data_IF_135012148377
#
_entry.id   IF_135012148377
#
_cell.length_a   1.000
_cell.length_b   1.000
_cell.length_c   1.000
_cell.angle_alpha   90.00
_cell.angle_beta   90.00
_cell.angle_gamma   90.00
#
_symmetry.space_group_name_H-M   'P 1'
#
loop_
_entity.id
_entity.type
_entity.pdbx_description
1 polymer ?
#
# COMPACT_ATOMS: atom_id res chain seq x y z
N UNK A 1 2.11 -19.25 -70.59
CA UNK A 1 2.94 -18.90 -69.80
C UNK A 1 3.25 -19.20 -68.51
N UNK A 2 4.63 -18.95 -68.02
CA UNK A 2 4.72 -19.22 -66.54
C UNK A 2 3.91 -20.16 -66.03
N UNK A 3 4.49 -21.13 -65.30
CA UNK A 3 5.62 -20.88 -64.20
C UNK A 3 5.04 -21.19 -62.30
N UNK A 4 5.36 -21.81 -61.11
CA UNK A 4 5.73 -23.01 -61.20
C UNK A 4 5.20 -23.73 -59.91
N UNK A 5 5.83 -24.94 -59.42
CA UNK A 5 5.10 -25.88 -58.76
C UNK A 5 6.01 -25.39 -57.06
N UNK A 6 4.91 -26.08 -56.15
CA UNK A 6 5.10 -25.73 -54.57
C UNK A 6 6.45 -26.70 -53.94
N UNK A 7 6.38 -26.82 -52.66
CA UNK A 7 6.90 -28.09 -51.78
C UNK A 7 6.19 -28.03 -50.69
N UNK A 8 5.68 -29.26 -49.95
CA UNK A 8 5.61 -29.73 -48.90
C UNK A 8 7.26 -30.11 -48.14
N UNK A 9 7.36 -30.63 -46.89
CA UNK A 9 7.94 -31.59 -46.44
C UNK A 9 8.00 -31.56 -44.85
N UNK A 10 7.93 -33.28 -44.58
CA UNK A 10 7.97 -33.51 -42.83
C UNK A 10 9.36 -33.97 -43.17
N UNK A 11 10.10 -33.83 -41.65
CA UNK A 11 11.08 -34.98 -41.08
C UNK A 11 11.24 -34.98 -40.08
N UNK A 12 11.54 -36.58 -39.04
CA UNK A 12 11.48 -36.60 -37.77
C UNK A 12 12.66 -37.33 -37.37
N UNK A 13 13.52 -37.52 -36.18
CA UNK A 13 13.95 -38.69 -35.91
C UNK A 13 15.44 -38.44 -35.43
N UNK A 14 16.10 -39.39 -34.29
CA UNK A 14 17.52 -39.45 -34.09
C UNK A 14 18.56 -38.46 -33.93
N UNK A 15 19.26 -38.95 -32.75
CA UNK A 15 19.92 -39.73 -31.96
C UNK A 15 21.48 -40.05 -32.71
N UNK A 16 22.65 -39.83 -32.21
CA UNK A 16 22.80 -39.64 -30.81
C UNK A 16 24.21 -39.71 -30.28
N UNK A 17 24.96 -39.39 -29.12
CA UNK A 17 26.49 -40.30 -28.74
C UNK A 17 27.87 -39.13 -29.45
N UNK A 18 28.75 -38.55 -28.52
CA UNK A 18 29.12 -39.77 -27.40
C UNK A 18 30.77 -38.61 -26.90
N UNK A 19 31.03 -38.62 -25.33
CA UNK A 19 30.40 -38.87 -24.07
C UNK A 19 31.18 -37.75 -23.03
N UNK A 20 31.96 -37.67 -21.79
CA UNK A 20 32.33 -38.54 -21.07
C UNK A 20 32.99 -37.76 -19.80
N UNK A 21 33.11 -37.99 -18.20
CA UNK A 21 32.63 -39.38 -17.69
C UNK A 21 32.69 -38.50 -16.04
N UNK A 22 32.33 -39.36 -14.97
CA UNK A 22 32.51 -39.19 -13.60
C UNK A 22 31.60 -39.38 -12.53
N UNK A 23 31.30 -40.34 -11.92
CA UNK A 23 30.18 -40.39 -11.19
C UNK A 23 31.02 -41.02 -9.44
N UNK A 24 30.27 -41.74 -8.73
CA UNK A 24 29.09 -41.52 -7.95
C UNK A 24 28.59 -41.31 -6.96
N UNK A 25 27.70 -41.53 -6.59
CA UNK A 25 26.65 -42.47 -5.04
C UNK A 25 25.67 -42.23 -4.76
N UNK A 26 24.51 -43.35 -4.91
CA UNK A 26 23.61 -43.82 -4.43
C UNK A 26 22.34 -43.24 -3.96
N UNK A 27 21.72 -44.18 -3.83
CA UNK A 27 19.78 -43.40 -3.87
C UNK A 27 18.87 -43.72 -2.63
N UNK A 28 17.86 -43.59 -2.20
CA UNK A 28 16.94 -43.78 -1.92
C UNK A 28 16.02 -42.95 -0.86
N UNK A 29 15.20 -42.88 -0.97
CA UNK A 29 13.42 -44.05 -0.90
C UNK A 29 12.73 -43.37 -1.91
N UNK A 30 12.55 -44.13 -2.81
CA UNK A 30 10.60 -44.35 -2.90
C UNK A 30 9.24 -43.77 -2.64
N UNK A 31 8.88 -43.39 -3.88
CA UNK A 31 7.85 -43.10 -3.96
C UNK A 31 6.63 -43.87 -3.96
N UNK A 32 5.97 -43.85 -4.14
CA UNK A 32 4.51 -44.70 -3.87
C UNK A 32 3.13 -44.08 -4.23
N UNK A 33 2.38 -44.54 -5.31
CA UNK A 33 0.95 -43.71 -5.66
C UNK A 33 0.09 -45.23 -5.87
N UNK A 34 -0.81 -45.39 -5.29
CA UNK A 34 -2.22 -45.93 -5.77
C UNK A 34 -2.91 -45.14 -6.40
N UNK A 35 -3.18 -44.63 -7.62
CA UNK A 35 -3.92 -45.92 -8.40
C UNK A 35 -5.50 -45.50 -8.80
N UNK A 36 -6.26 -45.16 -9.57
CA UNK A 36 -7.36 -44.87 -9.48
C UNK A 36 -8.14 -46.48 -9.18
N UNK A 37 -9.65 -46.43 -9.23
CA UNK A 37 -10.84 -46.87 -8.97
C UNK A 37 -12.13 -45.78 -9.02
N UNK A 38 -12.80 -45.93 -10.28
CA UNK A 38 -14.10 -45.58 -10.53
C UNK A 38 -14.90 -45.80 -9.23
N UNK A 39 -16.81 -45.35 -9.57
CA UNK A 39 -17.63 -45.90 -8.85
C UNK A 39 -17.86 -45.51 -6.93
N UNK A 40 -18.52 -44.11 -7.32
CA UNK A 40 -19.33 -43.86 -6.69
C UNK A 40 -20.46 -42.82 -6.47
N UNK A 41 -21.04 -42.86 -8.06
CA UNK A 41 -22.24 -41.88 -8.22
C UNK A 41 -23.43 -42.35 -7.51
N UNK A 42 -23.67 -41.78 -5.97
CA UNK A 42 -24.89 -40.91 -6.23
C UNK A 42 -24.87 -40.47 -4.47
N UNK A 43 -25.06 -38.90 -4.51
CA UNK A 43 -25.54 -38.49 -3.25
C UNK A 43 -25.59 -37.40 -3.97
N UNK A 44 -26.37 -36.57 -4.45
CA UNK A 44 -26.69 -35.26 -4.67
C UNK A 44 -27.26 -34.53 -3.07
N UNK A 45 -26.60 -34.07 -2.02
CA UNK A 45 -27.08 -33.25 -1.20
C UNK A 45 -26.82 -31.95 -1.49
N UNK A 46 -28.04 -30.87 -1.38
CA UNK A 46 -28.37 -29.93 -1.64
C UNK A 46 -27.29 -29.29 -1.46
N UNK A 47 -26.56 -28.10 -3.02
CA UNK A 47 -25.43 -27.05 -2.47
C UNK A 47 -26.18 -26.13 -1.44
N UNK A 48 -24.98 -25.87 -0.30
CA UNK A 48 -25.80 -24.94 0.73
C UNK A 48 -24.64 -23.55 0.76
N UNK A 49 -25.26 -23.01 -0.51
CA UNK A 49 -23.81 -22.16 -1.17
C UNK A 49 -24.53 -20.79 -2.21
N UNK A 50 -25.95 -21.00 -1.94
CA UNK A 50 -27.35 -20.02 -2.39
C UNK A 50 -28.19 -18.41 -1.52
N UNK A 51 -27.33 -17.60 -1.20
CA UNK A 51 -27.76 -16.81 -0.79
C UNK A 51 -28.34 -15.58 -2.22
N UNK A 52 -27.13 -15.40 -2.85
CA UNK A 52 -27.17 -14.29 -4.13
C UNK A 52 -27.63 -14.74 -5.26
N UNK A 53 -27.60 -15.83 -5.59
CA UNK A 53 -28.11 -16.24 -7.00
C UNK A 53 -29.58 -16.53 -6.39
N UNK A 54 -30.11 -16.81 -5.34
CA UNK A 54 -31.63 -16.30 -5.17
C UNK A 54 -32.13 -15.04 -5.00
N UNK A 55 -31.48 -14.00 -5.05
CA UNK A 55 -32.04 -12.86 -4.68
C UNK A 55 -32.05 -12.26 -6.34
N UNK A 56 -30.74 -12.61 -7.52
CA UNK A 56 -30.99 -11.99 -8.70
C UNK A 56 -32.12 -12.94 -9.31
N UNK A 57 -32.01 -14.03 -9.44
CA UNK A 57 -33.48 -14.57 -10.17
C UNK A 57 -34.88 -14.14 -9.29
N UNK A 58 -34.90 -13.60 -8.33
CA UNK A 58 -36.12 -13.08 -7.92
C UNK A 58 -36.52 -11.63 -8.46
N UNK A 59 -35.06 -10.62 -8.48
CA UNK A 59 -34.88 -9.47 -8.81
C UNK A 59 -35.76 -9.52 -10.56
N UNK A 60 -35.14 -10.33 -10.96
CA UNK A 60 -35.43 -10.37 -12.93
C UNK A 60 -36.85 -11.10 -13.00
N UNK A 61 -37.64 -12.36 -12.12
CA UNK A 61 -38.69 -12.35 -12.34
C UNK A 61 -39.55 -11.19 -11.32
N UNK A 62 -39.26 -10.01 -10.69
CA UNK A 62 -39.72 -9.00 -10.99
C UNK A 62 -39.90 -8.06 -11.90
N UNK A 63 -38.78 -7.67 -12.52
CA UNK A 63 -38.66 -6.81 -13.45
C UNK A 63 -39.24 -7.30 -14.90
N UNK A 64 -39.45 -8.64 -15.02
CA UNK A 64 -39.95 -9.03 -16.24
C UNK A 64 -41.16 -9.32 -16.40
N UNK A 65 -42.30 -8.88 -15.13
CA UNK A 65 -43.52 -9.14 -14.65
C UNK A 65 -43.63 -11.02 -14.93
N UNK A 66 -42.94 -11.20 -14.91
CA UNK A 66 -43.01 -13.16 -14.32
C UNK A 66 -42.55 -13.73 -15.48
N UNK A 67 -41.34 -13.40 -16.20
CA UNK A 67 -41.72 -13.64 -17.54
C UNK A 67 -42.22 -13.53 -18.53
N UNK A 68 -43.28 -12.65 -18.52
CA UNK A 68 -44.37 -12.16 -19.49
C UNK A 68 -44.42 -10.77 -20.06
N UNK A 69 -43.05 -10.03 -19.52
CA UNK A 69 -42.70 -8.80 -20.60
C UNK A 69 -41.78 -8.79 -20.73
N UNK A 70 -41.05 -8.65 -21.76
CA UNK A 70 -39.82 -8.42 -21.79
C UNK A 70 -39.93 -6.97 -21.84
N UNK A 71 -38.56 -6.13 -20.98
CA UNK A 71 -38.45 -5.06 -20.68
C UNK A 71 -37.67 -4.50 -21.59
N UNK A 72 -38.26 -2.93 -22.49
CA UNK A 72 -37.69 -1.97 -23.30
C UNK A 72 -36.07 -1.99 -22.91
N UNK A 73 -35.55 -1.70 -24.44
CA UNK A 73 -33.78 -1.47 -24.53
C UNK A 73 -34.00 -0.21 -23.19
N UNK A 74 -34.59 0.81 -23.14
CA UNK A 74 -34.31 1.85 -22.30
C UNK A 74 -34.86 1.53 -20.36
N UNK A 75 -35.34 0.41 -20.55
CA UNK A 75 -35.22 -0.05 -19.13
C UNK A 75 -34.60 -1.00 -18.76
N UNK A 76 -34.02 -1.55 -19.66
CA UNK A 76 -33.20 -2.59 -19.16
C UNK A 76 -31.57 -1.50 -19.05
N UNK A 77 -31.08 -0.65 -19.86
CA UNK A 77 -29.98 0.28 -19.86
C UNK A 77 -30.25 1.26 -18.50
N UNK A 78 -31.68 1.51 -18.11
CA UNK A 78 -32.24 2.44 -16.81
C UNK A 78 -31.45 1.18 -15.50
N UNK A 79 -32.04 0.27 -15.64
CA UNK A 79 -32.08 -0.88 -14.88
C UNK A 79 -30.36 -1.34 -14.49
N UNK A 80 -29.67 -1.10 -15.60
CA UNK A 80 -28.11 -1.18 -15.62
C UNK A 80 -27.54 0.25 -15.07
N UNK A 81 -28.04 0.97 -15.53
CA UNK A 81 -27.44 2.24 -14.71
C UNK A 81 -27.38 2.19 -13.53
N UNK A 82 -28.76 2.44 -12.96
CA UNK A 82 -28.67 2.46 -11.60
C UNK A 82 -28.15 1.35 -10.96
N UNK A 83 -27.64 0.13 -11.33
CA UNK A 83 -26.60 -0.81 -10.61
C UNK A 83 -25.59 -0.70 -11.06
N UNK A 84 -24.81 0.17 -11.42
CA UNK A 84 -23.46 0.38 -12.08
C UNK A 84 -23.42 1.93 -11.02
N UNK A 85 -24.32 2.51 -11.08
CA UNK A 85 -23.99 4.09 -10.51
C UNK A 85 -24.14 3.13 -8.76
N UNK A 86 -24.37 1.91 -8.16
CA UNK A 86 -24.28 1.63 -7.11
C UNK A 86 -23.04 1.75 -6.59
N UNK A 87 -22.23 2.18 -5.47
CA UNK A 87 -21.23 2.72 -4.83
C UNK A 87 -20.21 1.36 -4.82
N UNK A 88 -20.24 0.22 -5.29
CA UNK A 88 -19.00 -0.60 -5.19
C UNK A 88 -18.45 -0.95 -6.40
N UNK A 89 -18.64 -0.14 -7.78
CA UNK A 89 -17.50 -0.76 -8.64
C UNK A 89 -16.51 0.33 -8.66
N UNK A 90 -15.13 0.27 -8.10
CA UNK A 90 -14.19 1.47 -7.89
C UNK A 90 -13.14 1.50 -8.82
N UNK A 91 -13.92 1.01 -10.66
CA UNK A 91 -13.20 0.70 -11.44
C UNK A 91 -13.46 1.85 -13.18
N UNK A 92 -14.28 2.30 -13.12
CA UNK A 92 -14.80 3.28 -13.74
C UNK A 92 -13.88 4.65 -13.27
N UNK A 93 -13.55 5.50 -14.25
CA UNK A 93 -12.71 6.71 -14.56
C UNK A 93 -11.23 6.46 -14.11
N UNK A 94 -10.84 5.39 -13.86
CA UNK A 94 -8.91 5.35 -14.00
C UNK A 94 -7.86 5.58 -15.57
N UNK A 95 -8.30 6.75 -15.44
CA UNK A 95 -7.15 7.25 -16.27
C UNK A 95 -5.96 7.69 -15.65
N UNK A 96 -4.77 7.84 -16.14
CA UNK A 96 -3.73 8.20 -15.26
C UNK A 96 -3.76 9.50 -14.54
N UNK A 97 -5.22 10.52 -14.80
CA UNK A 97 -5.37 12.00 -13.97
C UNK A 97 -5.51 12.08 -12.42
N UNK A 98 -4.67 11.20 -11.58
CA UNK A 98 -4.26 11.44 -10.35
C UNK A 98 -3.25 12.16 -10.25
N UNK A 99 -2.68 12.93 -11.69
CA UNK A 99 -1.77 14.46 -11.13
C UNK A 99 -2.92 15.47 -10.94
N UNK A 100 -3.06 16.45 -10.20
CA UNK A 100 -3.74 17.34 -9.74
C UNK A 100 -3.62 18.57 -11.17
N UNK A 101 -4.90 18.60 -11.91
CA UNK A 101 -5.55 19.19 -12.08
C UNK A 101 -6.53 20.41 -10.38
N UNK A 102 -5.94 21.67 -10.82
CA UNK A 102 -6.29 22.94 -9.58
C UNK A 102 -8.31 22.53 -9.90
N UNK A 103 -8.46 22.89 -8.50
CA UNK A 103 -9.88 22.87 -8.49
C UNK A 103 -10.36 21.53 -7.85
N UNK A 104 -11.46 20.75 -9.04
CA UNK A 104 -12.14 19.98 -8.74
C UNK A 104 -12.26 18.20 -8.17
N UNK A 105 -12.80 18.20 -7.52
CA UNK A 105 -13.16 16.22 -7.30
C UNK A 105 -12.03 15.52 -6.60
N UNK A 106 -10.97 15.87 -5.79
CA UNK A 106 -10.33 15.27 -5.11
C UNK A 106 -10.18 13.67 -4.63
N UNK A 107 -10.30 12.46 -5.34
CA UNK A 107 -10.28 11.89 -5.22
C UNK A 107 -9.04 11.20 -4.47
N UNK A 108 -8.91 10.94 -2.94
CA UNK A 108 -7.66 10.18 -2.65
C UNK A 108 -6.81 9.31 -3.60
N UNK A 109 -5.44 9.28 -3.92
CA UNK A 109 -5.31 8.16 -4.59
C UNK A 109 -4.50 6.93 -3.71
N UNK A 110 -5.29 5.26 -4.32
CA UNK A 110 -5.67 4.55 -3.29
C UNK A 110 -4.84 3.91 -2.05
N UNK A 111 -3.76 4.16 -2.79
CA UNK A 111 -2.54 3.33 -1.76
C UNK A 111 -2.76 4.46 -0.23
N UNK A 112 -2.34 5.90 -0.47
CA UNK A 112 -2.35 6.74 0.40
C UNK A 112 -3.64 6.50 1.12
N UNK A 113 -5.20 6.22 0.97
CA UNK A 113 -6.04 6.13 2.05
C UNK A 113 -5.78 4.82 2.34
N UNK A 114 -5.41 3.80 2.11
CA UNK A 114 -4.91 2.78 2.79
C UNK A 114 -4.28 2.27 3.81
N UNK A 115 -2.80 3.73 3.70
CA UNK A 115 -1.96 4.41 5.09
C UNK A 115 -2.74 4.57 5.91
N UNK A 116 -3.53 5.67 4.80
CA UNK A 116 -4.70 6.38 6.39
C UNK A 116 -5.82 5.13 7.16
N UNK A 117 -6.42 4.33 6.38
CA UNK A 117 -6.95 3.00 7.19
C UNK A 117 -6.26 2.45 8.06
N UNK A 118 -4.82 2.02 7.57
CA UNK A 118 -4.18 1.11 8.47
C UNK A 118 -3.89 2.26 9.61
N UNK A 119 -3.59 3.29 9.75
CA UNK A 119 -3.21 4.08 10.94
C UNK A 119 -4.51 4.52 11.87
N UNK A 120 -5.22 4.94 11.23
CA UNK A 120 -6.55 5.10 11.58
C UNK A 120 -7.64 3.88 12.99
N UNK A 121 -7.02 2.35 12.21
CA UNK A 121 -7.22 0.95 12.67
C UNK A 121 -6.13 0.69 13.81
N UNK A 122 -4.68 1.12 13.77
CA UNK A 122 -3.88 1.24 14.84
C UNK A 122 -3.95 1.97 16.13
N UNK A 123 -4.68 2.97 15.75
CA UNK A 123 -5.06 3.78 17.13
C UNK A 123 -6.71 3.27 17.10
N UNK A 124 -7.38 2.70 16.82
CA UNK A 124 -8.85 2.90 16.58
C UNK A 124 -9.57 3.95 17.05
N UNK A 125 -9.08 5.17 16.12
CA UNK A 125 -9.74 6.46 15.80
C UNK A 125 -9.51 6.95 14.73
N UNK A 126 -10.28 7.70 14.36
CA UNK A 126 -10.00 9.07 13.03
C UNK A 126 -9.41 10.27 13.66
N UNK A 127 -8.82 10.50 15.00
CA UNK A 127 -8.05 11.62 15.67
C UNK A 127 -6.43 10.99 14.90
N UNK A 128 -6.08 10.23 14.54
CA UNK A 128 -4.78 9.51 14.06
C UNK A 128 -4.99 9.86 12.72
N UNK A 129 -5.49 10.56 12.12
CA UNK A 129 -5.73 11.09 10.76
C UNK A 129 -5.12 12.81 10.65
N UNK A 130 -5.80 13.17 11.88
CA UNK A 130 -5.73 14.72 12.13
C UNK A 130 -4.38 15.45 12.92
N UNK A 131 -3.85 14.48 13.29
CA UNK A 131 -2.53 14.88 14.66
C UNK A 131 -1.31 14.30 12.91
N UNK A 132 -0.40 15.57 13.11
CA UNK A 132 0.82 15.42 12.38
C UNK A 132 2.40 15.47 13.23
N UNK A 133 3.08 14.85 13.07
CA UNK A 133 4.16 15.16 13.58
C UNK A 133 4.92 16.43 12.63
N UNK A 134 5.27 17.70 13.61
CA UNK A 134 6.11 18.11 12.95
C UNK A 134 7.57 19.28 13.68
N UNK A 135 8.11 20.01 13.28
CA UNK A 135 9.82 20.15 13.82
C UNK A 135 9.11 20.44 15.26
N UNK A 136 8.26 21.24 15.74
CA UNK A 136 8.00 21.70 17.33
C UNK A 136 7.21 20.36 17.83
N UNK A 137 6.78 19.38 17.26
CA UNK A 137 6.57 18.24 18.03
C UNK A 137 7.53 17.44 19.09
N UNK A 138 7.29 17.76 20.18
CA UNK A 138 8.60 16.76 21.21
C UNK A 138 9.15 15.49 21.21
N UNK A 139 9.97 15.35 21.35
CA UNK A 139 10.30 13.82 21.70
C UNK A 139 9.57 12.86 22.54
N UNK A 140 9.17 11.72 22.63
CA UNK A 140 8.32 10.64 22.79
C UNK A 140 8.84 10.36 24.08
N UNK A 141 8.23 9.99 25.46
CA UNK A 141 8.65 9.48 26.81
C UNK A 141 8.41 8.61 27.23
N UNK A 142 8.91 7.43 28.13
CA UNK A 142 8.04 6.29 28.35
C UNK A 142 8.80 4.73 27.66
N UNK A 143 9.16 5.13 26.80
CA UNK A 143 9.80 4.20 25.51
C UNK A 143 11.30 4.44 25.16
N UNK A 144 11.61 2.62 24.95
CA UNK A 144 13.18 2.92 25.04
C UNK A 144 14.18 2.07 24.21
N UNK A 145 14.94 1.55 23.63
CA UNK A 145 15.41 0.95 22.55
C UNK A 145 16.47 -0.20 23.13
N UNK A 146 16.13 -1.49 23.96
CA UNK A 146 16.47 -2.64 23.72
C UNK A 146 17.95 -3.16 22.79
N UNK A 147 18.48 -2.90 22.93
CA UNK A 147 20.04 -4.16 22.03
C UNK A 147 19.59 -5.42 22.51
N UNK A 148 19.46 -6.24 21.59
CA UNK A 148 19.29 -7.85 22.01
C UNK A 148 20.68 -8.20 21.78
N UNK A 149 20.90 -9.72 22.22
CA UNK A 149 22.32 -10.32 22.51
C UNK A 149 22.64 -10.57 20.92
N UNK A 150 24.10 -10.50 20.67
CA UNK A 150 24.56 -10.29 19.62
C UNK A 150 24.13 -11.94 18.76
N UNK A 151 23.43 -12.27 17.72
CA UNK A 151 22.59 -13.44 16.81
C UNK A 151 21.49 -13.40 16.73
N UNK A 152 20.96 -12.43 17.41
CA UNK A 152 19.42 -11.90 17.63
C UNK A 152 18.96 -12.14 16.19
N UNK A 153 17.86 -12.70 15.45
CA UNK A 153 17.36 -12.45 14.28
C UNK A 153 16.56 -11.14 14.17
N UNK A 154 16.33 -10.32 14.96
CA UNK A 154 15.99 -9.08 15.49
C UNK A 154 16.94 -8.54 16.41
N UNK A 155 17.91 -7.26 15.83
CA UNK A 155 18.80 -6.58 17.05
C UNK A 155 18.43 -5.50 17.88
N UNK A 156 17.56 -4.87 17.54
CA UNK A 156 17.26 -4.44 18.30
C UNK A 156 15.38 -4.56 18.40
N UNK A 157 14.83 -4.06 19.92
CA UNK A 157 13.21 -4.06 20.32
C UNK A 157 12.93 -3.01 21.04
N UNK A 158 12.02 -2.57 20.54
CA UNK A 158 10.95 -1.48 21.41
C UNK A 158 10.52 -1.97 22.97
N UNK A 159 10.83 -0.71 23.75
CA UNK A 159 10.05 -1.57 24.99
C UNK A 159 9.45 -0.20 25.47
N UNK A 160 8.13 -0.36 25.99
CA UNK A 160 7.32 0.65 26.66
C UNK A 160 8.12 0.64 28.20
N UNK A 161 8.47 1.47 28.91
CA UNK A 161 8.88 1.75 30.19
C UNK A 161 7.78 2.03 31.35
N UNK A 162 7.32 3.10 31.05
CA UNK A 162 6.26 3.90 31.43
C UNK A 162 4.74 4.33 30.42
N UNK A 163 3.66 3.20 30.61
CA UNK A 163 2.60 3.52 29.76
C UNK A 163 2.12 4.92 29.94
N UNK A 164 2.05 5.35 30.89
CA UNK A 164 1.26 6.68 31.43
C UNK A 164 2.33 7.96 30.52
N UNK A 165 3.57 7.80 30.82
CA UNK A 165 4.72 8.66 30.23
C UNK A 165 4.24 8.69 28.60
N UNK A 166 3.94 7.36 28.18
CA UNK A 166 3.85 6.89 26.48
C UNK A 166 2.53 7.77 26.24
N UNK A 167 1.69 7.70 26.85
CA UNK A 167 0.31 8.12 26.29
C UNK A 167 0.21 9.92 26.80
N UNK A 168 0.37 10.31 27.47
CA UNK A 168 0.46 11.51 27.88
C UNK A 168 1.52 12.19 27.06
N UNK A 169 3.04 12.06 26.61
CA UNK A 169 3.45 12.84 25.48
C UNK A 169 3.52 12.42 23.98
N UNK A 170 2.33 10.99 23.65
CA UNK A 170 2.43 11.21 22.24
C UNK A 170 0.78 12.14 22.02
N UNK A 171 1.50 12.63 20.72
CA UNK A 171 -0.02 13.88 20.38
C UNK A 171 -1.15 13.06 19.96
N UNK A 172 -1.15 11.72 19.21
CA UNK A 172 -2.73 11.07 19.39
C UNK A 172 -2.98 10.57 20.30
N UNK A 173 -2.76 10.17 21.28
CA UNK A 173 -2.72 9.13 22.62
C UNK A 173 -3.47 10.20 23.95
N UNK A 174 -2.48 10.88 24.11
CA UNK A 174 -3.40 12.23 25.01
C UNK A 174 -4.22 12.68 24.25
N UNK A 175 -4.87 13.09 22.97
CA UNK A 175 -6.09 13.33 22.18
C UNK A 175 -7.03 12.69 22.51
N UNK A 176 -6.76 10.76 22.59
CA UNK A 176 -7.88 9.76 22.84
C UNK A 176 -7.77 9.41 24.31
N UNK A 177 -7.38 9.82 25.06
CA UNK A 177 -7.29 9.75 26.75
C UNK A 177 -7.93 11.27 27.26
N UNK A 178 -8.21 12.44 26.23
CA UNK A 178 -8.81 13.38 26.65
C UNK A 178 -9.96 13.42 26.40
N UNK A 179 -10.44 12.06 25.29
CA UNK A 179 -12.17 11.96 24.72
C UNK A 179 -12.64 11.14 25.64
N UNK A 180 -13.70 12.01 26.56
CA UNK A 180 -14.85 11.28 27.24
C UNK A 180 -15.72 10.00 26.24
N UNK A 181 -15.74 10.19 24.70
CA UNK A 181 -16.41 9.73 24.17
C UNK A 181 -15.32 8.58 23.00
N UNK A 182 -13.75 8.73 24.20
CA UNK A 182 -13.00 6.68 23.78
C UNK A 182 -13.39 6.26 24.57
N UNK A 183 -12.66 5.13 24.85
CA UNK A 183 -13.15 4.29 23.30
C UNK A 183 -14.58 4.34 22.64
N UNK A 184 -15.01 4.41 21.54
CA UNK A 184 -16.27 4.41 20.95
C UNK A 184 -16.32 2.89 21.16
N UNK A 185 -17.97 2.26 21.12
CA UNK A 185 -18.24 1.14 21.28
C UNK A 185 -18.00 0.14 20.99
N UNK A 186 -17.15 -0.12 19.44
CA UNK A 186 -16.58 -0.85 18.69
C UNK A 186 -15.26 -0.79 19.08
N UNK A 187 -14.35 -0.01 19.32
CA UNK A 187 -13.05 0.13 19.14
C UNK A 187 -12.57 -0.43 20.65
N UNK A 188 -11.09 -0.62 20.49
CA UNK A 188 -10.25 -1.60 21.45
C UNK A 188 -9.54 0.19 21.88
N UNK A 189 -9.68 0.34 23.42
CA UNK A 189 -8.40 1.17 24.21
C UNK A 189 -7.10 0.75 23.94
N UNK A 190 -6.60 1.82 22.79
CA UNK A 190 -5.22 1.65 22.59
C UNK A 190 -4.57 2.14 23.34
N UNK A 191 -5.09 3.19 24.47
CA UNK A 191 -4.09 3.73 25.39
C UNK A 191 -3.55 2.82 26.18
N UNK A 192 -4.11 1.55 26.67
CA UNK A 192 -4.06 0.33 27.62
C UNK A 192 -2.88 -0.49 26.79
N UNK A 193 -2.91 -0.14 25.44
CA UNK A 193 -1.78 -1.38 24.75
C UNK A 193 -1.18 -0.39 23.31
N UNK A 194 -0.65 0.68 23.30
CA UNK A 194 -0.37 1.63 22.72
C UNK A 194 0.47 0.93 21.09
N UNK A 195 0.05 1.60 20.39
CA UNK A 195 1.07 1.19 18.66
C UNK A 195 2.38 1.41 19.20
N UNK A 196 3.59 1.16 18.97
CA UNK A 196 5.09 1.60 18.81
C UNK A 196 5.66 0.82 17.75
N UNK A 197 6.51 1.39 17.48
CA UNK A 197 7.43 0.92 15.85
C UNK A 197 7.99 -0.12 16.58
N UNK A 198 8.06 -0.95 15.87
CA UNK A 198 8.77 -2.57 15.81
C UNK A 198 10.13 -2.76 14.38
N UNK A 199 11.08 -3.02 14.91
CA UNK A 199 12.11 -3.17 13.93
C UNK A 199 11.41 -4.84 13.65
N UNK A 200 11.53 -5.26 12.78
CA UNK A 200 11.10 -6.99 12.08
C UNK A 200 9.80 -7.07 12.49
N UNK A 201 8.65 -6.14 12.84
CA UNK A 201 7.73 -6.72 13.13
C UNK A 201 6.49 -6.73 12.02
N UNK A 202 7.00 -7.96 11.32
CA UNK A 202 5.94 -8.57 9.99
C UNK A 202 5.03 -8.72 10.91
N UNK A 203 4.07 -8.15 10.18
CA UNK A 203 1.89 -8.66 9.93
C UNK A 203 1.88 -9.21 8.47
N UNK A 204 0.73 -10.39 8.70
CA UNK A 204 0.06 -11.04 7.66
C UNK A 204 -0.93 -11.11 7.99
N UNK A 205 -2.15 -11.25 7.07
CA UNK A 205 -3.41 -12.07 7.30
C UNK A 205 -3.41 -13.20 7.67
N UNK A 206 -4.37 -13.91 8.50
CA UNK A 206 -5.20 -15.33 8.68
C UNK A 206 -5.54 -15.54 7.56
N UNK A 207 -5.88 -17.08 7.28
CA UNK A 207 -6.76 -17.69 6.40
C UNK A 207 -7.73 -16.97 5.83
N UNK A 208 -8.54 -16.26 6.89
CA UNK A 208 -10.16 -15.75 5.88
C UNK A 208 -9.09 -14.03 6.09
N UNK A 209 -7.93 -13.66 5.46
CA UNK A 209 -7.73 -12.21 5.21
C UNK A 209 -7.79 -11.32 5.94
N UNK A 210 -8.26 -11.95 7.52
CA UNK A 210 -8.49 -10.61 8.36
C UNK A 210 -6.41 -10.50 9.10
N UNK A 211 -6.18 -9.19 9.21
CA UNK A 211 -4.73 -9.15 9.89
C UNK A 211 -4.79 -7.85 11.27
N UNK A 212 -4.04 -8.58 12.44
CA UNK A 212 -4.33 -8.24 13.53
C UNK A 212 -3.53 -7.64 14.42
N UNK A 213 -3.71 -6.22 14.11
CA UNK A 213 -2.53 -4.75 13.93
C UNK A 213 -2.41 -4.67 15.88
N UNK A 214 -3.45 -5.09 17.07
CA UNK A 214 -3.35 -5.27 18.25
C UNK A 214 -2.56 -5.79 18.76
N UNK A 215 -1.76 -6.95 17.65
CA UNK A 215 -1.16 -7.99 18.49
C UNK A 215 0.56 -7.77 18.53
N UNK A 216 0.96 -8.25 19.45
CA UNK A 216 2.70 -7.89 19.64
C UNK A 216 3.27 -8.01 18.66
N UNK A 217 4.43 -7.17 18.21
CA UNK A 217 5.54 -7.14 17.28
C UNK A 217 6.98 -7.84 17.73
N UNK A 218 7.17 -8.82 16.55
CA UNK A 218 8.27 -9.37 16.92
C UNK A 218 9.18 -8.43 17.84
N UNK A 219 9.41 -7.30 16.83
CA UNK A 219 10.41 -6.25 17.13
C UNK A 219 9.66 -5.51 18.57
N UNK A 220 9.55 -5.74 19.41
CA UNK A 220 8.70 -5.53 20.45
C UNK A 220 8.82 -6.16 21.59
N UNK A 221 8.73 -5.74 22.84
CA UNK A 221 9.24 -6.60 24.27
C UNK A 221 7.79 -6.56 24.79
N UNK A 222 7.14 -8.16 24.82
CA UNK A 222 6.12 -8.54 25.49
C UNK A 222 6.44 -8.66 26.93
N UNK A 223 6.39 -7.28 27.93
CA UNK A 223 6.06 -7.46 29.19
C UNK A 223 4.72 -7.33 29.29
N UNK A 224 4.31 -7.08 31.03
CA UNK A 224 2.71 -7.26 31.33
C UNK A 224 1.57 -6.44 30.68
N UNK A 225 2.00 -5.21 30.07
CA UNK A 225 1.37 -4.15 29.15
C UNK A 225 1.79 -4.70 27.83
N UNK A 226 1.41 -5.34 26.83
CA UNK A 226 2.03 -5.53 25.24
C UNK A 226 1.39 -4.30 24.81
N UNK A 227 2.67 -3.79 23.53
CA UNK A 227 2.03 -2.66 22.80
C UNK A 227 2.30 -3.33 21.56
N UNK A 228 1.31 -2.81 20.66
CA UNK A 228 0.98 -3.14 19.00
C UNK A 228 1.87 -2.52 18.21
N UNK A 229 2.56 -3.34 17.30
CA UNK A 229 3.92 -3.22 16.56
C UNK A 229 3.88 -3.90 15.20
N UNK A 230 4.39 -2.73 14.26
CA UNK A 230 4.48 -3.10 13.28
C UNK A 230 6.09 -2.20 12.93
N UNK A 231 6.69 -2.91 11.44
CA UNK A 231 7.29 -2.48 10.63
C UNK A 231 7.28 -1.71 9.99
N UNK A 232 8.09 -0.34 9.16
CA UNK A 232 8.06 -0.10 8.09
C UNK A 232 7.62 -0.05 6.79
N UNK A 233 7.92 -1.45 6.32
CA UNK A 233 7.46 -2.14 5.18
C UNK A 233 6.28 -2.90 5.60
N UNK A 234 5.86 -3.76 6.29
CA UNK A 234 4.75 -4.54 7.00
C UNK A 234 3.95 -3.41 6.96
N UNK A 235 3.87 -1.71 7.36
CA UNK A 235 3.08 -0.87 7.49
C UNK A 235 2.62 -0.81 5.78
N UNK A 236 3.62 -0.09 5.17
CA UNK A 236 3.48 0.04 3.30
C UNK A 236 2.36 -1.45 2.87
N UNK A 237 2.80 -2.40 3.07
CA UNK A 237 2.41 -3.56 2.47
C UNK A 237 1.00 -3.87 3.16
N UNK A 238 0.78 -3.64 4.14
CA UNK A 238 -0.41 -3.79 4.67
C UNK A 238 -1.51 -2.18 4.25
N UNK A 239 -0.99 -1.60 4.26
CA UNK A 239 -2.00 0.04 3.38
C UNK A 239 -2.00 -0.52 1.60
N UNK A 240 -1.45 -1.32 0.77
CA UNK A 240 -1.65 -1.59 -0.12
C UNK A 240 -3.19 -2.89 -0.53
N UNK A 241 -2.42 -3.74 0.57
CA UNK A 241 -3.45 -5.03 0.94
C UNK A 241 -4.94 -4.32 0.91
N UNK A 242 -5.00 -3.62 2.11
CA UNK A 242 -6.41 -3.05 2.57
C UNK A 242 -6.90 -2.46 1.39
N UNK A 243 -6.80 -1.85 0.07
CA UNK A 243 -7.28 -1.79 -1.08
C UNK A 243 -7.05 -2.30 -2.13
N UNK A 244 -7.01 -3.67 -1.87
CA UNK A 244 -6.46 -4.77 -3.00
C UNK A 244 -5.19 -4.46 -3.96
N UNK A 245 -4.35 -3.08 -3.94
CA UNK A 245 -3.09 -3.13 -4.62
C UNK A 245 -1.90 -4.29 -4.26
N UNK A 246 -1.94 -4.98 -5.78
CA UNK A 246 -0.97 -5.90 -5.98
C UNK A 246 0.13 -5.48 -5.93
N UNK A 247 1.57 -5.94 -5.36
CA UNK A 247 2.82 -5.81 -5.87
C UNK A 247 3.55 -6.14 -7.10
N UNK A 248 2.59 -7.18 -7.35
CA UNK A 248 3.10 -7.67 -9.10
C UNK A 248 1.49 -8.55 -9.35
N UNK A 249 1.89 -8.47 -10.75
CA UNK A 249 0.50 -8.95 -11.45
C UNK A 249 0.22 -10.44 -10.81
N UNK A 250 1.18 -11.26 -10.43
CA UNK A 250 0.97 -12.68 -10.07
C UNK A 250 1.34 -12.84 -8.72
N UNK A 251 1.26 -11.50 -7.78
CA UNK A 251 0.75 -11.96 -6.20
C UNK A 251 -1.26 -11.92 -5.89
N UNK A 252 -1.18 -12.58 -4.87
CA UNK A 252 -2.66 -12.21 -4.26
C UNK A 252 -2.98 -10.57 -4.09
N UNK A 253 -3.91 -10.56 -2.98
CA UNK A 253 -4.09 -9.61 -2.42
C UNK A 253 -3.28 -8.75 -1.32
N UNK A 254 -2.36 -9.62 -0.86
CA UNK A 254 -1.53 -8.79 0.07
C UNK A 254 -0.32 -9.93 0.09
N UNK A 255 1.01 -9.07 -0.12
CA UNK A 255 2.65 -9.63 0.04
C UNK A 255 3.08 -9.28 1.41
N UNK A 256 3.98 -9.70 1.96
CA UNK A 256 4.42 -8.99 3.26
C UNK A 256 5.79 -8.43 2.32
N UNK A 257 6.18 -7.40 2.15
CA UNK A 257 7.23 -6.74 1.46
C UNK A 257 8.65 -6.07 2.32
N UNK A 258 9.43 -6.29 1.96
CA UNK A 258 10.51 -5.17 2.54
C UNK A 258 10.95 -4.58 1.71
N UNK A 259 11.98 -3.47 2.36
CA UNK A 259 12.19 -2.42 1.14
C UNK A 259 13.26 -2.47 0.36
N UNK A 260 13.67 -3.82 0.43
CA UNK A 260 14.73 -4.48 -0.60
C UNK A 260 13.06 -4.60 -1.72
N UNK A 261 12.76 -5.72 -1.18
CA UNK A 261 11.92 -6.42 -1.97
C UNK A 261 10.64 -5.04 -3.27
N UNK A 262 10.45 -3.84 -2.30
CA UNK A 262 9.41 -3.07 -2.81
C UNK A 262 10.58 -2.32 -4.33
N UNK A 263 11.89 -2.54 -3.83
CA UNK A 263 13.01 -1.87 -4.89
C UNK A 263 13.24 -2.63 -5.92
N UNK A 264 13.11 -4.14 -5.56
CA UNK A 264 13.69 -5.16 -7.09
C UNK A 264 12.44 -5.38 -7.54
N UNK A 265 11.15 -5.21 -7.37
CA UNK A 265 9.93 -4.95 -7.92
C UNK A 265 10.08 -4.12 -9.60
N UNK A 266 11.29 -3.24 -8.93
CA UNK A 266 10.96 -2.02 -10.20
C UNK A 266 11.90 -1.82 -11.75
N UNK A 267 12.66 -3.18 -11.44
CA UNK A 267 13.25 -3.85 -12.58
C UNK A 267 12.27 -5.05 -13.50
N UNK A 268 11.01 -5.95 -12.92
CA UNK A 268 10.26 -6.97 -12.83
C UNK A 268 8.80 -7.05 -14.15
N UNK A 269 9.06 -7.43 -15.00
CA UNK A 269 8.52 -7.64 -16.29
C UNK A 269 6.33 -7.84 -15.44
N UNK A 270 6.76 -8.21 -14.64
CA UNK A 270 5.08 -8.54 -14.04
C UNK A 270 4.72 -7.24 -12.39
N UNK A 271 5.84 -6.25 -12.54
CA UNK A 271 5.96 -5.08 -11.77
C UNK A 271 4.52 -4.44 -11.56
N UNK A 272 3.86 -4.31 -10.30
CA UNK A 272 2.76 -3.29 -10.54
C UNK A 272 3.19 -2.02 -10.05
N UNK A 273 4.64 -1.91 -9.61
CA UNK A 273 5.15 -0.83 -9.19
C UNK A 273 6.50 -0.07 -9.82
N UNK A 274 5.84 1.13 -10.84
CA UNK A 274 6.65 1.92 -11.08
C UNK A 274 7.67 3.30 -10.46
N UNK A 275 8.31 3.45 -10.99
CA UNK A 275 9.12 4.73 -10.63
C UNK A 275 8.69 5.83 -11.21
N UNK A 276 8.18 6.63 -10.38
CA UNK A 276 7.62 7.93 -10.14
C UNK A 276 7.96 8.56 -11.04
N UNK A 277 7.33 9.50 -11.76
CA UNK A 277 7.81 10.12 -13.28
C UNK A 277 7.36 11.84 -12.88
N UNK A 278 8.38 12.70 -13.10
CA UNK A 278 8.41 13.51 -12.73
C UNK A 278 8.80 14.70 -14.33
N UNK A 279 7.67 15.55 -14.45
CA UNK A 279 7.40 16.96 -15.50
C UNK A 279 7.45 18.27 -14.80
N UNK A 280 7.13 19.67 -15.81
CA UNK A 280 7.01 20.94 -15.36
C UNK A 280 6.06 21.08 -14.21
N UNK A 281 5.17 20.03 -14.38
CA UNK A 281 3.74 20.15 -13.53
C UNK A 281 3.13 18.92 -12.28
N UNK A 282 4.01 17.78 -12.67
CA UNK A 282 4.45 16.51 -11.58
C UNK A 282 5.62 16.36 -11.30
N UNK A 283 5.52 16.39 -10.00
CA UNK A 283 6.41 15.60 -9.08
C UNK A 283 5.96 14.24 -7.82
N UNK A 284 6.40 14.59 -6.93
CA UNK A 284 5.54 13.50 -5.87
C UNK A 284 4.00 14.15 -5.69
N UNK A 285 3.69 12.78 -5.89
CA UNK A 285 1.66 12.82 -5.24
C UNK A 285 1.37 12.04 -4.27
N UNK A 286 0.38 12.03 -3.49
CA UNK A 286 -0.40 10.93 -2.51
C UNK A 286 -0.14 9.73 -3.03
N UNK A 287 0.37 8.87 -2.63
CA UNK A 287 0.27 7.39 -2.54
C UNK A 287 1.86 7.17 -2.95
N UNK A 288 2.82 8.15 -3.29
CA UNK A 288 4.26 7.68 -3.94
C UNK A 288 4.73 7.27 -2.68
N UNK A 289 5.69 5.91 -2.76
CA UNK A 289 6.58 5.41 -1.88
C UNK A 289 8.07 5.83 -2.05
N UNK A 290 8.08 6.70 -0.91
CA UNK A 290 9.89 7.18 -0.80
C UNK A 290 10.38 6.48 0.05
N UNK A 291 11.17 5.33 -0.56
CA UNK A 291 11.59 4.09 -0.49
C UNK A 291 13.48 3.81 -0.21
N UNK A 292 13.98 3.69 0.41
CA UNK A 292 15.78 3.65 0.27
C UNK A 292 15.89 2.28 1.09
N UNK A 293 16.29 1.63 0.26
CA UNK A 293 16.58 -0.02 -0.36
C UNK A 293 16.93 -0.42 0.73
N UNK A 294 16.90 -1.55 1.83
CA UNK A 294 17.26 -2.10 3.03
C UNK A 294 17.45 -1.50 4.33
N UNK A 295 16.84 0.00 4.28
CA UNK A 295 16.97 1.22 5.43
C UNK A 295 15.25 1.34 6.32
N UNK A 296 14.39 2.47 4.95
CA UNK A 296 13.70 2.73 5.54
C UNK A 296 12.28 3.13 4.08
N UNK A 297 10.96 3.01 4.54
CA UNK A 297 10.32 3.50 3.43
C UNK A 297 8.44 4.53 4.46
N UNK A 298 8.24 5.36 3.39
CA UNK A 298 7.33 5.99 4.15
C UNK A 298 6.63 6.48 2.70
N UNK A 299 5.07 6.57 2.74
CA UNK A 299 3.93 6.70 1.66
C UNK A 299 3.94 8.47 2.08
N UNK A 300 3.70 9.38 0.75
CA UNK A 300 3.59 10.86 0.74
C UNK A 300 1.93 10.33 1.04
N UNK A 301 1.14 11.35 1.68
CA UNK A 301 -0.37 11.62 2.49
C UNK A 301 -1.16 12.38 2.01
N UNK A 302 -0.48 13.79 1.43
CA UNK A 302 -0.73 15.00 0.82
C UNK A 302 0.39 15.95 0.67
N UNK A 303 0.08 16.31 -0.29
CA UNK A 303 1.36 17.40 -1.34
C UNK A 303 0.37 18.97 -0.99
N UNK A 304 1.48 19.86 -0.60
CA UNK A 304 1.38 21.58 -1.41
C UNK A 304 1.32 21.97 -2.80
N UNK A 305 1.04 22.95 -2.99
CA UNK A 305 1.04 23.23 -4.58
C UNK A 305 2.50 23.09 -5.72
N UNK A 306 3.91 23.28 -5.06
CA UNK A 306 5.03 22.92 -5.09
C UNK A 306 5.92 22.47 -3.70
N UNK A 307 5.33 20.64 -4.22
CA UNK A 307 6.22 20.18 -2.49
C UNK A 307 7.61 20.19 -2.82
N UNK A 308 8.41 19.91 -3.49
CA UNK A 308 9.67 20.10 -3.87
C UNK A 308 10.23 21.50 -3.88
N UNK A 309 9.81 22.37 -4.29
CA UNK A 309 10.08 23.43 -4.15
C UNK A 309 10.89 23.54 -5.73
N UNK A 310 10.19 22.41 -6.75
CA UNK A 310 10.77 22.88 -8.18
C UNK A 310 10.36 24.03 -8.79
N UNK A 311 9.44 24.63 -9.09
CA UNK A 311 8.38 25.08 -9.73
C UNK A 311 9.29 26.19 -9.25
N UNK A 312 9.26 27.00 -7.72
CA UNK A 312 9.30 28.26 -6.84
C UNK A 312 10.82 28.63 -7.65
N UNK A 313 12.02 27.36 -7.40
CA UNK A 313 13.29 27.67 -7.53
C UNK A 313 13.65 27.29 -8.93
N UNK A 314 12.81 26.84 -10.16
CA UNK A 314 12.98 27.13 -11.18
C UNK A 314 12.59 28.53 -11.89
N UNK A 315 11.58 29.02 -11.56
CA UNK A 315 10.98 30.67 -11.78
C UNK A 315 12.33 31.44 -11.21
N UNK A 316 13.13 31.28 -10.74
CA UNK A 316 14.12 32.03 -9.77
C UNK A 316 15.59 31.74 -10.29
N UNK A 317 15.62 30.64 -11.18
CA UNK A 317 17.02 29.87 -11.44
C UNK A 317 17.35 29.12 -10.66
N UNK A 318 17.69 29.71 -9.39
CA UNK A 318 18.43 29.23 -8.22
C UNK A 318 17.94 28.08 -8.03
N UNK A 319 17.78 26.50 -8.52
CA UNK A 319 18.23 25.38 -8.67
C UNK A 319 19.12 24.55 -7.63
N UNK A 320 20.48 25.34 -6.84
CA UNK A 320 21.49 24.71 -6.23
C UNK A 320 20.67 25.05 -4.71
N UNK A 321 19.81 26.42 -4.47
CA UNK A 321 19.34 26.54 -3.52
C UNK A 321 18.27 25.96 -2.62
N UNK A 322 17.51 25.02 -3.56
CA UNK A 322 16.52 23.89 -2.60
C UNK A 322 17.31 23.10 -1.39
N UNK A 323 16.53 23.18 -0.65
CA UNK A 323 16.76 22.55 0.82
C UNK A 323 15.50 21.37 1.17
N UNK A 324 15.88 20.75 2.28
CA UNK A 324 14.70 19.84 2.91
C UNK A 324 13.52 20.58 3.56
N UNK A 325 14.16 21.83 3.96
CA UNK A 325 12.81 22.84 4.71
C UNK A 325 12.17 23.57 3.32
N UNK A 326 12.56 23.20 2.47
CA UNK A 326 11.61 24.30 1.32
C UNK A 326 10.54 23.43 0.83
N UNK A 327 10.51 22.31 0.79
CA UNK A 327 9.56 20.64 0.72
C UNK A 327 8.00 21.28 1.52
N UNK A 328 7.14 21.06 0.87
CA UNK A 328 5.48 20.71 1.47
C UNK A 328 5.09 19.76 1.13
N UNK A 329 4.68 18.66 1.70
CA UNK A 329 4.36 17.79 1.91
C UNK A 329 4.36 16.72 3.40
N UNK A 330 3.15 15.81 3.39
CA UNK A 330 3.10 15.15 4.58
C UNK A 330 2.71 13.77 4.16
N UNK A 331 3.76 12.64 4.94
CA UNK A 331 3.79 11.52 4.75
C UNK A 331 3.53 10.79 5.80
N UNK A 332 2.94 9.20 5.54
CA UNK A 332 2.52 8.52 6.76
C UNK A 332 3.85 7.69 6.68
N UNK A 333 3.87 6.98 7.77
CA UNK A 333 5.13 5.79 8.49
C UNK A 333 5.08 4.91 9.40
N UNK A 334 5.32 4.16 9.82
CA UNK A 334 5.71 3.86 10.97
C UNK A 334 7.43 3.73 11.66
N UNK A 335 7.79 4.26 11.78
CA UNK A 335 9.14 4.45 12.39
C UNK A 335 10.10 5.21 13.17
N UNK A 336 10.92 5.16 14.02
CA UNK A 336 11.86 5.89 14.42
C UNK A 336 11.96 7.01 14.33
N UNK A 337 10.95 8.22 14.82
CA UNK A 337 11.24 9.45 14.72
C UNK A 337 10.78 9.79 16.28
N UNK A 338 10.78 10.49 16.63
CA UNK A 338 10.78 11.85 17.88
C UNK A 338 10.92 10.49 18.69
N UNK A 339 12.24 9.56 18.82
CA UNK A 339 11.99 8.76 20.37
C UNK A 339 10.82 7.89 19.96
N UNK A 340 10.20 6.99 19.26
CA UNK A 340 9.52 5.65 18.81
C UNK A 340 7.88 6.20 18.62
N UNK A 341 7.54 7.38 17.78
CA UNK A 341 6.24 7.47 17.53
C UNK A 341 5.34 6.12 16.90
N UNK A 342 6.03 5.67 16.26
CA UNK A 342 5.49 4.45 15.48
C UNK A 342 5.07 5.09 14.35
N UNK A 343 3.61 4.51 13.96
CA UNK A 343 2.50 4.83 13.26
C UNK A 343 2.19 6.09 13.43
N UNK A 344 2.69 6.99 12.21
CA UNK A 344 2.23 8.37 11.97
C UNK A 344 2.18 9.32 11.12
N UNK A 345 1.29 10.08 10.81
CA UNK A 345 1.42 11.22 9.73
C UNK A 345 2.68 12.29 10.29
N UNK A 346 3.41 12.61 9.13
CA UNK A 346 4.49 13.51 9.51
C UNK A 346 4.50 14.28 8.32
N UNK A 347 4.91 15.69 9.14
CA UNK A 347 4.97 16.78 8.04
C UNK A 347 6.71 17.06 7.65
N UNK A 348 7.22 17.11 6.45
CA UNK A 348 8.88 17.17 6.03
C UNK A 348 9.75 18.12 6.66
N UNK A 349 8.99 18.96 7.04
CA UNK A 349 10.10 20.11 8.27
C UNK A 349 10.65 19.98 9.11
N UNK A 350 10.31 18.34 10.00
CA UNK A 350 10.80 17.66 11.02
C UNK A 350 12.11 17.05 10.60
N UNK A 351 12.08 17.23 9.01
CA UNK A 351 13.51 16.54 8.81
C UNK A 351 14.17 18.12 8.33
N UNK A 352 15.89 17.76 8.20
CA UNK A 352 16.64 19.31 8.47
C UNK A 352 17.73 18.38 6.81
N UNK A 353 17.52 17.03 6.93
CA UNK A 353 18.25 16.23 6.31
C UNK A 353 18.11 14.61 6.73
N UNK A 354 19.53 13.94 5.93
CA UNK A 354 19.54 12.61 5.71
C UNK A 354 19.61 11.72 4.67
N UNK A 355 19.88 10.56 4.41
CA UNK A 355 20.27 9.67 3.38
C UNK A 355 18.64 9.90 2.31
N UNK A 356 17.59 9.62 2.90
CA UNK A 356 16.36 9.58 2.03
C UNK A 356 15.97 10.78 1.58
N UNK A 357 16.30 11.86 2.27
CA UNK A 357 15.60 13.14 1.89
C UNK A 357 16.61 13.80 1.39
N UNK A 358 18.22 13.73 1.45
CA UNK A 358 19.50 14.20 0.36
C UNK A 358 18.61 14.28 -0.71
N UNK A 359 18.56 12.62 -0.59
CA UNK A 359 18.47 12.26 -2.02
C UNK A 359 17.38 12.45 -2.77
N UNK A 360 16.20 12.89 -1.96
CA UNK A 360 14.73 13.81 -2.65
C UNK A 360 15.40 15.12 -3.10
N UNK A 361 15.80 15.66 -2.17
CA UNK A 361 16.84 17.21 -2.59
C UNK A 361 17.17 17.32 -3.92
N UNK A 362 18.06 15.57 -4.23
CA UNK A 362 19.53 15.88 -5.36
C UNK A 362 18.27 15.46 -7.00
N UNK A 363 17.27 14.68 -6.05
CA UNK A 363 16.17 14.66 -7.63
C UNK A 363 15.44 15.96 -7.74
N UNK A 364 14.88 16.75 -7.25
CA UNK A 364 14.36 17.78 -7.16
C UNK A 364 15.20 18.75 -7.99
N UNK A 365 16.12 18.98 -7.16
CA UNK A 365 17.43 20.15 -7.70
C UNK A 365 18.16 19.87 -9.76
N UNK A 366 18.11 18.31 -9.77
CA UNK A 366 18.56 18.06 -11.28
C UNK A 366 16.52 18.11 -11.95
N UNK A 367 15.76 18.00 -11.25
CA UNK A 367 14.39 18.14 -12.36
C UNK A 367 14.44 20.01 -12.53
N UNK A 368 14.89 20.81 -11.46
CA UNK A 368 14.30 22.39 -11.73
C UNK A 368 15.78 22.95 -12.84
N UNK A 369 16.55 21.89 -12.60
CA UNK A 369 17.62 22.71 -13.34
C UNK A 369 17.42 22.00 -14.88
N UNK A 370 16.79 20.80 -15.10
CA UNK A 370 15.94 20.45 -16.62
C UNK A 370 14.85 21.61 -17.00
N UNK A 371 14.27 21.70 -16.11
CA UNK A 371 13.00 23.02 -16.34
C UNK A 371 13.97 24.56 -17.22
N UNK A 372 14.72 24.71 -16.24
CA UNK A 372 15.61 25.98 -16.33
C UNK A 372 16.40 25.81 -17.75
N UNK A 373 16.70 24.77 -18.10
CA UNK A 373 17.43 23.92 -19.48
C UNK A 373 16.36 23.70 -20.39
N UNK A 374 14.96 24.34 -20.10
CA UNK A 374 13.74 23.94 -21.12
C UNK A 374 13.41 22.65 -21.59
N UNK A 375 14.48 21.83 -21.10
CA UNK A 375 14.16 19.81 -21.33
C UNK A 375 12.61 20.08 -20.06
N UNK A 376 11.70 20.22 -20.78
CA UNK A 376 10.41 19.78 -20.35
C UNK A 376 9.63 18.70 -20.05
N UNK A 377 9.84 17.69 -21.38
CA UNK A 377 10.06 16.43 -21.45
C UNK A 377 9.77 15.74 -19.82
N UNK A 378 8.83 14.94 -19.88
CA UNK A 378 8.95 13.83 -18.29
C UNK A 378 9.67 12.81 -18.67
N UNK A 379 10.22 12.67 -17.05
CA UNK A 379 11.87 11.84 -16.74
C UNK A 379 11.22 10.65 -15.78
N UNK A 380 11.55 9.51 -16.13
CA UNK A 380 11.70 9.04 -14.80
C UNK A 380 12.36 9.29 -13.66
N UNK A 381 12.06 9.05 -12.60
CA UNK A 381 12.93 9.55 -11.11
C UNK A 381 14.27 8.41 -11.00
N UNK A 382 14.89 7.63 -12.02
CA UNK A 382 15.68 6.60 -12.30
C UNK A 382 16.76 7.47 -12.76
N UNK A 383 16.78 8.76 -13.70
CA UNK A 383 17.57 9.47 -14.38
C UNK A 383 17.75 10.69 -13.54
N UNK A 384 17.10 11.16 -12.29
CA UNK A 384 17.15 11.81 -11.16
C UNK A 384 18.06 11.53 -10.27
N UNK A 385 18.32 10.67 -9.77
CA UNK A 385 18.77 10.35 -8.40
C UNK A 385 20.42 9.40 -9.19
N UNK A 386 21.53 9.67 -8.18
CA UNK A 386 22.70 8.67 -8.73
C UNK A 386 22.52 7.79 -8.04
N UNK A 387 21.89 7.14 -6.68
CA UNK A 387 22.08 6.49 -5.37
C UNK A 387 21.50 5.24 -5.90
N UNK A 388 21.55 4.33 -6.09
CA UNK A 388 20.79 3.57 -7.10
C UNK A 388 20.24 2.67 -5.98
N UNK A 389 19.90 2.75 -4.63
CA UNK A 389 19.17 2.21 -3.75
C UNK A 389 17.72 2.95 -3.33
N UNK A 390 17.90 3.85 -3.71
CA UNK A 390 16.79 5.36 -3.51
C UNK A 390 15.73 5.10 -4.86
N UNK A 391 14.77 4.75 -4.70
CA UNK A 391 13.54 5.26 -5.11
C UNK A 391 12.21 6.04 -4.38
N UNK A 392 11.67 6.71 -5.30
CA UNK A 392 10.36 6.77 -5.30
C UNK A 392 9.83 6.05 -5.97
N UNK A 393 8.08 5.48 -6.00
CA UNK A 393 7.67 4.50 -6.15
C UNK A 393 6.09 5.06 -6.39
N UNK A 394 5.65 4.36 -7.61
CA UNK A 394 4.01 4.74 -7.88
C UNK A 394 3.50 3.05 -8.25
N UNK A 395 2.40 3.07 -7.27
CA UNK A 395 1.52 1.80 -7.79
C UNK A 395 1.07 2.56 -8.96
N UNK A 396 0.78 0.95 -9.89
CA UNK A 396 0.23 1.12 -11.31
C UNK A 396 -1.27 0.54 -11.19
N UNK A 397 -2.01 1.59 -10.74
CA UNK A 397 -3.19 1.98 -10.38
C UNK A 397 -4.47 1.68 -11.71
N UNK A 398 -3.94 1.94 -12.46
CA UNK A 398 -4.43 1.85 -13.85
C UNK A 398 -4.38 0.96 -14.81
N UNK A 399 -3.87 0.00 -14.12
CA UNK A 399 -3.58 -1.57 -14.70
C UNK A 399 -4.74 -2.42 -13.83
N UNK A 400 -5.81 -3.18 -14.18
CA UNK A 400 -6.09 -3.85 -13.94
C UNK A 400 -5.56 -5.27 -13.53
N UNK A 401 -4.50 -6.13 -14.36
CA UNK A 401 -3.95 -7.28 -13.45
C UNK A 401 -3.28 -6.26 -12.03
N UNK A 402 -3.02 -5.49 -11.64
CA UNK A 402 -2.28 -4.76 -10.11
C UNK A 402 -3.38 -4.11 -9.55
N UNK A 403 -4.51 -4.44 -9.67
CA UNK A 403 -5.82 -4.42 -8.52
C UNK A 403 -6.40 -5.86 -8.53
N UNK A 404 -6.69 -5.67 -7.24
CA UNK A 404 -7.58 -6.75 -6.50
C UNK A 404 -8.97 -7.03 -6.20
N UNK A 405 -9.72 -7.22 -6.30
CA UNK A 405 -11.56 -7.64 -5.70
C UNK A 405 -11.25 -7.51 -4.29
N UNK A 406 -10.54 -8.90 -4.23
CA UNK A 406 -10.36 -9.18 -2.30
C UNK A 406 -9.32 -8.15 -2.69
N UNK A 407 -9.59 -7.78 -0.93
CA UNK A 407 -8.76 -6.95 0.02
C UNK A 407 -8.76 -7.88 1.53
N UNK A 408 -7.77 -7.52 2.00
CA UNK A 408 -7.28 -7.79 3.44
C UNK A 408 -8.03 -6.81 4.55
N UNK A 409 -8.83 -7.25 5.32
CA UNK A 409 -9.59 -6.93 6.28
C UNK A 409 -8.38 -6.35 7.45
N UNK A 410 -8.39 -5.46 8.18
CA UNK A 410 -7.94 -5.03 9.43
C UNK A 410 -9.19 -5.53 10.76
N UNK A 411 -8.15 -6.09 11.80
CA UNK A 411 -9.23 -6.26 12.93
C UNK A 411 -9.67 -5.35 12.91
N UNK A 412 -11.24 -5.03 13.65
CA UNK A 412 -11.66 -4.06 14.42
C UNK A 412 -11.72 -3.05 13.08
N UNK A 413 -11.54 -2.63 12.28
CA UNK A 413 -11.96 -1.58 11.21
C UNK A 413 -12.96 -1.31 11.28
N UNK A 414 -13.95 -1.65 11.38
CA UNK A 414 -15.57 -1.13 11.24
C UNK A 414 -16.05 -0.08 12.25
N UNK A 415 -15.29 -0.40 13.12
CA UNK A 415 -14.99 1.51 14.13
C UNK A 415 -14.18 2.39 13.61
N UNK A 416 -13.44 2.38 12.10
CA UNK A 416 -12.76 3.44 11.67
C UNK A 416 -13.14 3.61 10.23
N UNK A 417 -14.11 2.83 9.76
CA UNK A 417 -14.62 2.89 8.32
C UNK A 417 -15.40 4.19 8.00
N UNK A 418 -15.82 5.20 8.95
CA UNK A 418 -16.24 6.19 8.86
C UNK A 418 -15.83 6.94 8.77
N UNK A 419 -14.77 7.22 9.15
CA UNK A 419 -13.12 8.41 9.69
C UNK A 419 -12.97 8.90 8.21
N UNK A 420 -13.35 8.06 7.27
CA UNK A 420 -12.70 8.14 5.47
C UNK A 420 -13.53 8.72 4.97
N UNK A 421 -14.91 8.07 5.01
CA UNK A 421 -16.17 8.63 4.35
C UNK A 421 -16.51 10.17 4.75
N UNK A 422 -16.14 11.15 6.36
CA UNK A 422 -16.50 12.54 6.37
C UNK A 422 -15.21 13.28 5.59
N UNK A 423 -13.92 12.45 4.94
CA UNK A 423 -13.22 13.33 3.98
C UNK A 423 -14.05 13.44 2.14
N UNK A 424 -14.72 12.74 2.31
CA UNK A 424 -15.56 12.72 0.49
C UNK A 424 -16.32 13.61 0.70
N UNK A 425 -17.64 13.69 1.50
CA UNK A 425 -18.73 14.39 1.92
C UNK A 425 -18.36 15.63 2.31
N UNK A 426 -17.77 16.49 2.64
CA UNK A 426 -16.44 17.21 3.06
C UNK A 426 -16.44 18.31 2.24
N UNK A 427 -16.28 17.95 0.69
CA UNK A 427 -16.04 18.56 -0.68
C UNK A 427 -16.79 18.86 -1.44
N UNK A 428 -18.08 17.88 -1.26
CA UNK A 428 -19.14 18.06 -2.24
C UNK A 428 -19.97 19.07 -1.44
N UNK A 429 -19.97 20.16 0.08
CA UNK A 429 -20.80 21.05 0.74
C UNK A 429 -20.32 22.33 0.79
N UNK A 430 -18.87 22.13 -0.21
CA UNK A 430 -18.53 23.68 -0.20
C UNK A 430 -18.15 24.33 -1.18
N UNK A 431 -19.15 23.89 -2.16
CA UNK A 431 -18.76 23.87 -3.41
C UNK A 431 -20.09 25.14 -3.95
#
# INVERSE_FOLDING_TARGET
MKYFLPQFFIVSLLVSCVANNGGPKKFGRDFSMPSSSSEDEKNEGPSEYAPEVNEWHKEIKKFTGGYKTFPSSGEVTNYLNNQLSSPNNPCEGFEDSYGNKFGDEKSIHPAAFGARKVLAAMFQSCKALTQVIDDKTPPLEGVTTVKMKRGSAIPKKRKITNTKAYVDSHIVLNKLKEDKNYPGEKCEDVTKKPPVYGYGSRKAPNKSGVLNLSSSGAGVISSSKPAAGIDCSAFISTALGTQGLKVSKKAGPFTDNTTRSFHSFLGSKNSCLKRATYSEDQSIVPGDMINVAGSHIVMVDSVGEDPLAIKRFAKSGNCNSISVKDFDFTYIHSGNINNSYGPSRVHISKHSGGTMWNNLRTTAVKMCKRIVEGKKKSVSMKSLTSYSKFSVIRHNTTDPDCVSNERIKLRNEECVDGCLKDQEEKVSNEV
#
